data_IF_408016920979
#
_entry.id   IF_408016920979
#
_cell.length_a   1.000
_cell.length_b   1.000
_cell.length_c   1.000
_cell.angle_alpha   90.00
_cell.angle_beta   90.00
_cell.angle_gamma   90.00
#
_symmetry.space_group_name_H-M   'P 1'
#
loop_
_entity.id
_entity.type
_entity.pdbx_description
1 polymer ?
#
# COMPACT_ATOMS: atom_id res chain seq x y z
N UNK A 1 -7.50 -24.02 2.21
CA UNK A 1 -7.33 -22.49 2.51
C UNK A 1 -6.37 -21.77 1.69
N UNK A 2 -6.95 -20.65 0.85
CA UNK A 2 -6.13 -20.00 -0.09
C UNK A 2 -5.99 -18.70 0.80
N UNK A 3 -4.70 -18.73 1.26
CA UNK A 3 -3.69 -17.89 2.18
C UNK A 3 -3.32 -16.45 1.27
N UNK A 4 -3.59 -15.51 2.30
CA UNK A 4 -3.02 -14.31 1.32
C UNK A 4 -1.34 -14.11 1.27
N UNK A 5 -1.19 -14.12 0.23
CA UNK A 5 0.28 -13.83 -0.33
C UNK A 5 0.79 -12.68 -0.68
N UNK A 6 1.72 -12.23 -0.24
CA UNK A 6 2.43 -10.68 -0.48
C UNK A 6 3.19 -10.95 -1.92
N UNK A 7 2.77 -10.05 -3.00
CA UNK A 7 3.50 -10.40 -4.53
C UNK A 7 4.61 -9.05 -4.09
N UNK A 8 3.89 -8.46 -4.33
CA UNK A 8 4.35 -6.58 -4.00
C UNK A 8 4.45 -6.19 -2.95
N UNK A 9 5.54 -5.21 -2.25
CA UNK A 9 5.64 -4.67 -1.15
C UNK A 9 5.69 -3.35 -1.69
N UNK A 10 4.75 -2.27 -0.76
CA UNK A 10 5.09 -0.77 -1.15
C UNK A 10 6.63 -0.26 -1.09
N UNK A 11 7.21 0.31 -1.72
CA UNK A 11 8.61 0.69 -1.98
C UNK A 11 8.91 1.82 -1.25
N UNK A 12 9.92 2.36 -0.17
CA UNK A 12 10.05 3.34 0.17
C UNK A 12 10.94 4.51 -1.27
N UNK A 13 10.17 5.69 -0.80
CA UNK A 13 10.38 6.68 -2.23
C UNK A 13 10.19 7.96 -1.24
N UNK A 14 10.42 8.79 -2.47
CA UNK A 14 10.80 10.60 -2.33
C UNK A 14 9.48 11.17 -2.97
N UNK A 15 8.47 12.17 -1.96
CA UNK A 15 8.29 13.17 -2.90
C UNK A 15 9.31 14.05 -3.12
N UNK A 16 9.43 14.82 -4.54
CA UNK A 16 10.25 15.23 -5.28
C UNK A 16 9.33 16.86 -5.69
N UNK A 17 10.13 17.79 -5.24
CA UNK A 17 8.65 19.27 -5.52
C UNK A 17 7.45 19.08 -5.56
N UNK A 18 6.71 18.81 -6.71
CA UNK A 18 5.58 18.18 -6.60
C UNK A 18 5.15 17.41 -7.29
N UNK A 19 6.52 16.11 -7.36
CA UNK A 19 5.62 14.88 -8.22
C UNK A 19 5.29 14.05 -6.32
N UNK A 20 4.07 13.56 -7.10
CA UNK A 20 3.46 12.50 -5.64
C UNK A 20 4.58 11.33 -5.47
N UNK A 21 4.72 10.73 -3.91
CA UNK A 21 5.39 9.09 -4.05
C UNK A 21 4.05 8.25 -4.43
N UNK A 22 4.61 7.07 -5.52
CA UNK A 22 3.44 6.51 -5.55
C UNK A 22 3.85 5.05 -4.67
N UNK A 23 2.78 4.50 -4.24
CA UNK A 23 3.16 3.01 -3.20
C UNK A 23 2.12 2.02 -4.27
N UNK A 24 2.94 1.09 -4.57
CA UNK A 24 2.15 -0.14 -5.32
C UNK A 24 1.97 -1.12 -4.28
N UNK A 25 0.99 -2.27 -4.11
CA UNK A 25 1.03 -3.04 -3.32
C UNK A 25 0.56 -4.04 -3.95
N UNK A 26 0.68 -5.67 -4.33
CA UNK A 26 0.46 -6.73 -4.91
C UNK A 26 0.14 -7.56 -3.69
N UNK A 27 -1.50 -8.65 -3.87
CA UNK A 27 -1.47 -9.84 -3.31
C UNK A 27 -1.97 -10.77 -4.06
N UNK A 28 -1.85 -12.29 -3.68
CA UNK A 28 -2.85 -13.14 -4.00
C UNK A 28 -3.69 -13.79 -3.26
N UNK A 29 -4.93 -14.30 -3.44
CA UNK A 29 -6.04 -14.29 -3.19
C UNK A 29 -6.59 -13.09 -1.53
N UNK A 30 -6.39 -11.83 -2.30
CA UNK A 30 -6.61 -11.09 -1.30
C UNK A 30 -8.21 -9.74 -2.02
N UNK A 31 -9.13 -10.24 -0.93
CA UNK A 31 -10.53 -9.33 -1.58
C UNK A 31 -10.16 -8.31 -1.60
N UNK A 32 -9.39 -7.32 -0.38
CA UNK A 32 -9.20 -5.79 -0.09
C UNK A 32 -7.79 -5.61 0.30
N UNK A 33 -7.65 -4.77 -0.05
CA UNK A 33 -6.05 -4.22 -0.18
C UNK A 33 -6.48 -2.50 1.04
N UNK A 34 -5.79 -2.39 2.01
CA UNK A 34 -5.64 -1.02 2.97
C UNK A 34 -4.18 -0.39 3.04
N UNK A 35 -4.35 1.23 2.62
CA UNK A 35 -2.91 1.34 3.08
C UNK A 35 -3.21 1.92 4.68
N UNK A 36 -2.08 1.62 5.32
CA UNK A 36 -1.86 2.20 6.72
C UNK A 36 -0.73 3.24 7.18
N UNK A 37 -1.03 4.99 7.16
CA UNK A 37 -0.07 5.41 6.89
C UNK A 37 0.38 6.48 8.18
N UNK A 38 1.52 6.23 8.78
CA UNK A 38 1.57 6.88 10.27
C UNK A 38 0.11 6.63 11.03
N UNK A 39 -0.29 5.50 10.93
CA UNK A 39 -1.06 5.07 11.99
C UNK A 39 -2.63 5.17 11.89
N UNK A 40 -2.93 5.96 10.40
CA UNK A 40 -4.10 6.82 9.88
C UNK A 40 -4.36 5.43 8.65
N UNK A 41 -5.77 5.25 8.71
CA UNK A 41 -5.80 4.38 6.87
C UNK A 41 -6.22 5.31 6.36
N UNK A 42 -5.50 5.22 4.90
CA UNK A 42 -6.04 5.84 3.62
C UNK A 42 -7.42 5.77 3.06
N UNK A 43 -8.11 6.90 2.43
CA UNK A 43 -9.43 6.93 1.96
C UNK A 43 -9.38 5.51 0.75
N UNK A 44 -10.06 4.66 0.72
CA UNK A 44 -10.72 3.56 -0.44
C UNK A 44 -10.91 4.40 -1.74
N UNK A 45 -11.27 5.39 -1.88
CA UNK A 45 -11.27 6.00 -3.05
C UNK A 45 -9.99 6.78 -3.54
N UNK A 46 -8.43 6.86 -2.98
CA UNK A 46 -7.78 7.46 -3.25
C UNK A 46 -6.82 6.22 -3.71
N UNK A 47 -7.17 4.75 -3.85
CA UNK A 47 -6.31 3.59 -4.03
C UNK A 47 -7.24 3.28 -5.65
N UNK A 48 -6.16 2.86 -6.28
CA UNK A 48 -6.37 2.42 -7.78
C UNK A 48 -5.83 0.92 -7.72
N UNK A 49 -7.13 0.80 -7.36
CA UNK A 49 -7.31 -1.28 -7.48
C UNK A 49 -7.33 -2.08 -9.01
N UNK A 50 -6.84 -2.90 -9.17
CA UNK A 50 -6.19 -3.79 -10.28
C UNK A 50 -6.35 -5.03 -9.51
N UNK A 51 -7.17 -5.54 -10.43
CA UNK A 51 -7.46 -7.36 -10.10
C UNK A 51 -7.59 -8.22 -11.54
N UNK A 52 -6.79 -9.28 -10.99
CA UNK A 52 -6.68 -10.55 -12.34
C UNK A 52 -6.08 -11.54 -11.80
N UNK A 53 -5.95 -12.30 -12.94
CA UNK A 53 -5.69 -14.04 -12.37
C UNK A 53 -4.03 -14.05 -13.01
N UNK A 54 -3.59 -14.35 -12.28
CA UNK A 54 -1.70 -14.38 -12.03
C UNK A 54 -1.21 -15.33 -13.11
N UNK A 55 -0.29 -15.58 -13.93
CA UNK A 55 -0.31 -16.07 -14.70
C UNK A 55 0.71 -17.10 -14.29
N UNK A 56 1.91 -17.21 -13.20
CA UNK A 56 2.89 -17.98 -12.89
C UNK A 56 2.10 -19.02 -11.77
N UNK A 57 0.75 -18.41 -10.83
CA UNK A 57 0.18 -19.00 -10.03
C UNK A 57 -0.87 -19.51 -10.32
N UNK A 58 -1.64 -18.82 -11.24
CA UNK A 58 -2.97 -19.18 -11.94
C UNK A 58 -4.41 -18.85 -10.85
N UNK A 59 -3.25 -17.91 -9.92
CA UNK A 59 -4.41 -17.48 -8.36
C UNK A 59 -4.73 -16.07 -9.01
N UNK A 60 -5.93 -15.80 -8.09
CA UNK A 60 -6.60 -14.14 -8.59
C UNK A 60 -5.65 -13.65 -7.61
N UNK A 61 -4.98 -11.98 -8.09
CA UNK A 61 -4.33 -11.28 -7.62
C UNK A 61 -5.75 -10.43 -7.24
N UNK A 62 -4.57 -9.31 -6.68
CA UNK A 62 -5.49 -7.59 -5.90
C UNK A 62 -4.33 -6.85 -6.26
N UNK A 63 -4.27 -5.54 -7.01
CA UNK A 63 -2.87 -4.55 -6.24
C UNK A 63 -3.37 -3.78 -5.90
N UNK A 64 -3.13 -2.55 -5.56
CA UNK A 64 -3.86 -1.53 -5.23
C UNK A 64 -2.12 -0.46 -5.03
N UNK A 65 -2.67 0.44 -6.36
CA UNK A 65 -1.54 1.86 -5.82
C UNK A 65 -2.32 2.97 -5.35
N UNK A 66 -1.77 3.73 -4.57
CA UNK A 66 -1.82 4.88 -3.67
C UNK A 66 -0.68 5.87 -4.14
N UNK A 67 -1.51 6.99 -3.99
CA UNK A 67 -0.47 8.59 -4.68
C UNK A 67 -0.50 9.23 -3.22
N UNK A 68 0.71 9.73 -2.56
CA UNK A 68 1.38 10.26 -1.51
C UNK A 68 1.65 11.35 -2.07
N UNK A 69 1.00 12.58 -1.19
CA UNK A 69 1.35 13.99 -1.87
C UNK A 69 2.21 14.46 -0.88
N UNK A 70 2.54 15.65 -1.04
CA UNK A 70 3.85 16.27 -0.77
C UNK A 70 3.07 16.89 0.64
N UNK A 71 2.33 16.88 0.96
CA UNK A 71 1.48 17.73 1.72
C UNK A 71 1.14 16.89 2.73
N UNK A 72 0.63 15.38 2.77
CA UNK A 72 0.61 14.90 3.82
C UNK A 72 1.82 14.47 4.68
N UNK A 73 3.08 14.23 3.83
CA UNK A 73 4.13 13.94 4.47
C UNK A 73 4.84 15.18 5.03
N UNK A 74 4.94 16.10 4.90
CA UNK A 74 4.53 17.77 5.23
C UNK A 74 3.90 17.77 6.73
N UNK A 75 2.63 17.53 6.81
CA UNK A 75 1.91 17.69 7.58
C UNK A 75 2.29 17.06 8.99
N UNK A 76 2.74 15.30 8.87
CA UNK A 76 2.95 14.09 9.28
C UNK A 76 4.17 14.69 10.01
N UNK A 77 5.53 15.43 9.31
CA UNK A 77 6.51 15.11 9.65
C UNK A 77 6.84 16.08 11.18
N UNK A 78 5.42 16.15 11.56
CA UNK A 78 6.05 17.25 13.16
C UNK A 78 5.64 15.70 14.11
N UNK A 79 5.23 14.59 13.35
CA UNK A 79 4.92 13.67 14.44
C UNK A 79 5.91 12.51 13.52
N UNK A 80 6.53 12.44 12.88
CA UNK A 80 8.07 11.64 12.09
C UNK A 80 7.98 11.07 11.46
N UNK A 81 8.69 10.13 10.90
CA UNK A 81 8.90 9.89 9.36
C UNK A 81 8.06 9.10 8.97
N UNK A 82 7.31 9.24 8.15
CA UNK A 82 5.91 8.96 7.12
C UNK A 82 6.51 7.64 6.77
N UNK A 83 5.70 6.72 7.08
CA UNK A 83 5.64 5.49 6.98
C UNK A 83 4.20 4.79 6.90
N UNK A 84 4.56 4.03 5.74
CA UNK A 84 2.93 3.20 5.20
C UNK A 84 3.65 1.99 5.00
N UNK A 85 2.35 1.18 5.36
CA UNK A 85 2.27 -0.40 5.56
C UNK A 85 0.88 -0.30 5.23
N UNK A 86 0.99 -1.64 3.40
CA UNK A 86 -0.20 -2.33 3.37
C UNK A 86 -0.47 -3.54 4.08
N UNK A 87 -1.72 -3.82 3.90
CA UNK A 87 -2.97 -4.49 4.72
C UNK A 87 -3.47 -5.41 3.60
N UNK A 88 -3.18 -6.56 3.15
CA UNK A 88 -4.07 -7.26 2.44
C UNK A 88 -4.90 -8.58 2.88
N UNK A 89 -5.88 -7.97 2.71
CA UNK A 89 -7.24 -9.04 3.30
C UNK A 89 -8.31 -10.03 2.52
N UNK A 90 -7.52 -11.56 3.40
CA UNK A 90 -8.67 -12.34 1.96
C UNK A 90 -10.46 -12.64 2.07
N UNK A 91 -10.87 -11.92 3.31
CA UNK A 91 -12.40 -11.96 3.71
C UNK A 91 -12.65 -11.93 5.13
N UNK A 92 -12.20 -12.57 6.01
CA UNK A 92 -11.90 -12.14 7.38
C UNK A 92 -11.10 -11.28 7.66
N UNK A 93 -11.40 -10.14 8.58
CA UNK A 93 -10.05 -9.37 9.41
C UNK A 93 -8.21 -10.31 10.27
N UNK A 94 -9.32 -11.55 10.32
CA UNK A 94 -7.82 -12.14 11.04
C UNK A 94 -7.15 -12.92 9.98
N UNK A 95 -8.03 -13.01 8.69
CA UNK A 95 -6.82 -13.16 7.61
C UNK A 95 -6.27 -11.81 6.68
N UNK A 96 -5.75 -11.24 7.37
CA UNK A 96 -4.78 -10.18 7.45
C UNK A 96 -3.18 -10.56 7.02
N UNK A 97 -3.04 -10.02 6.01
CA UNK A 97 -1.21 -9.97 5.78
C UNK A 97 -0.85 -8.48 5.52
N UNK A 98 0.31 -8.50 6.12
CA UNK A 98 1.04 -7.02 6.41
C UNK A 98 2.01 -7.07 6.10
N UNK A 99 2.47 -6.22 4.93
CA UNK A 99 3.86 -5.70 4.13
C UNK A 99 4.87 -5.14 4.45
N UNK A 100 5.43 -5.04 4.53
CA UNK A 100 6.96 -3.70 4.85
C UNK A 100 6.64 -2.53 4.86
N UNK A 101 7.58 -1.73 5.81
CA UNK A 101 6.76 -0.54 5.58
C UNK A 101 7.77 0.19 4.60
N UNK A 102 6.63 0.57 4.29
CA UNK A 102 7.56 1.96 2.71
C UNK A 102 7.26 3.33 3.52
N UNK A 103 9.24 3.84 3.58
CA UNK A 103 9.03 5.28 4.34
C UNK A 103 9.22 6.15 3.38
N UNK A 104 8.42 7.48 2.98
CA UNK A 104 8.31 8.24 2.15
C UNK A 104 8.85 9.61 2.91
N UNK A 105 9.71 10.37 2.09
CA UNK A 105 9.95 11.22 2.42
C UNK A 105 10.29 12.44 1.47
N UNK A 106 10.06 14.26 1.92
CA UNK A 106 10.20 14.92 0.92
C UNK A 106 11.48 15.07 0.83
N UNK A 107 12.05 15.42 -0.61
CA UNK A 107 13.01 15.65 -1.23
C UNK A 107 13.22 16.75 -2.18
N UNK A 108 14.28 17.73 -1.88
CA UNK A 108 14.55 19.29 -2.15
C UNK A 108 15.82 19.03 -3.89
#
# INVERSE_FOLDING_TARGET
>A
MNEVVLLEHPKSGYVVRSRPAILSCKALNARRIKFKCNNRWLDENRHNYESGIDSDSNQPFLKAQVEITRQEVETNAGLGDFSCRCHAIAGSADQEKRSEAANVKVAY
#
